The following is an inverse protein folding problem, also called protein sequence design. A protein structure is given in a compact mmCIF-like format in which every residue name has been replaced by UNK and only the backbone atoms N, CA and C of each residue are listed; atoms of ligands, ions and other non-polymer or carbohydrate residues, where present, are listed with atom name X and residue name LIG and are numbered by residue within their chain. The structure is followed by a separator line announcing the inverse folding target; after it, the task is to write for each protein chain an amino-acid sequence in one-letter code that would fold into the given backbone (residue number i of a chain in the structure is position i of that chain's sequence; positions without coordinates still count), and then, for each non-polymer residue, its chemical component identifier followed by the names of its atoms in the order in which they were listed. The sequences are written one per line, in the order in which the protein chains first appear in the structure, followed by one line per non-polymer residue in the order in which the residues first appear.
data_IF_348703841270
#
_entry.id   IF_348703841270
#
_cell.length_a   1.000
_cell.length_b   1.000
_cell.length_c   1.000
_cell.angle_alpha   90.00
_cell.angle_beta   90.00
_cell.angle_gamma   90.00
#
_symmetry.space_group_name_H-M   'P 1'
#
loop_
_entity.id
_entity.type
_entity.pdbx_description
1 polymer ?
#
# COMPACT_ATOMS: atom_id res chain seq x y z
N UNK A 1 -4.69 -38.77 -1.34
CA UNK A 1 -3.42 -38.06 -0.91
C UNK A 1 -3.75 -37.32 -2.41
N UNK A 2 -4.18 -36.20 -1.60
CA UNK A 2 -4.56 -34.97 -2.71
C UNK A 2 -2.66 -34.20 -3.10
N UNK A 3 -2.39 -34.01 -4.17
CA UNK A 3 -1.35 -33.36 -4.49
C UNK A 3 -1.65 -31.87 -4.28
N UNK A 4 -1.76 -31.29 -2.82
CA UNK A 4 -1.42 -30.04 -2.69
C UNK A 4 -0.23 -29.38 -2.98
N UNK A 5 -0.92 -28.68 -4.20
CA UNK A 5 0.36 -27.81 -5.39
C UNK A 5 0.58 -26.77 -4.38
N UNK A 6 1.71 -26.71 -3.39
CA UNK A 6 2.68 -26.41 -2.75
C UNK A 6 3.13 -24.90 -3.47
N UNK A 7 2.54 -23.91 -3.21
CA UNK A 7 3.19 -22.67 -4.31
C UNK A 7 4.65 -22.73 -3.79
N UNK A 8 5.46 -23.25 -2.92
CA UNK A 8 6.81 -23.47 -2.75
C UNK A 8 7.60 -23.68 -4.03
N UNK A 9 7.15 -24.48 -4.85
CA UNK A 9 7.65 -24.87 -6.72
C UNK A 9 6.87 -24.21 -7.80
N UNK A 10 6.95 -22.94 -7.89
CA UNK A 10 6.26 -22.09 -8.77
C UNK A 10 5.92 -20.60 -8.07
N UNK A 11 7.43 -19.91 -9.46
CA UNK A 11 7.66 -18.79 -9.40
C UNK A 11 8.61 -18.32 -7.87
N UNK A 12 9.63 -17.84 -8.20
CA UNK A 12 10.69 -17.22 -6.68
C UNK A 12 9.53 -15.90 -6.84
N UNK A 13 9.44 -15.46 -5.62
CA UNK A 13 8.21 -14.62 -5.04
C UNK A 13 9.61 -13.73 -4.66
N UNK A 14 9.44 -12.58 -4.73
CA UNK A 14 10.67 -11.09 -4.02
C UNK A 14 9.98 -10.41 -4.01
N UNK A 15 10.39 -9.54 -2.95
CA UNK A 15 9.77 -8.06 -2.34
C UNK A 15 10.88 -6.67 -2.94
N UNK A 16 10.26 -6.25 -3.68
CA UNK A 16 10.91 -5.08 -4.16
C UNK A 16 10.47 -3.75 -3.09
N UNK A 17 11.37 -2.83 -2.68
CA UNK A 17 10.99 -2.08 -2.03
C UNK A 17 11.41 -0.90 -2.35
N UNK A 18 10.51 0.05 -3.06
CA UNK A 18 10.14 1.27 -3.86
C UNK A 18 10.07 2.40 -2.45
N UNK A 19 11.45 3.77 -2.46
CA UNK A 19 11.54 4.76 -1.64
C UNK A 19 10.35 5.78 -1.76
N UNK A 20 9.51 6.01 -0.43
CA UNK A 20 8.90 7.32 0.04
C UNK A 20 10.03 8.14 -0.38
N UNK A 21 9.72 9.23 -0.53
CA UNK A 21 10.37 10.53 -0.19
C UNK A 21 9.77 11.43 0.73
N UNK A 22 10.62 12.18 1.72
CA UNK A 22 10.10 13.56 2.08
C UNK A 22 10.91 14.19 1.45
N UNK A 23 10.17 15.33 0.60
CA UNK A 23 11.15 16.31 -0.08
C UNK A 23 10.43 17.83 0.92
N UNK A 24 11.45 18.23 1.76
CA UNK A 24 11.41 19.50 2.40
C UNK A 24 11.87 20.98 1.27
N UNK A 25 12.88 20.43 0.59
CA UNK A 25 13.31 21.59 -0.38
C UNK A 25 14.04 20.70 -1.97
N UNK A 26 14.59 21.54 -2.65
CA UNK A 26 15.41 21.11 -3.58
C UNK A 26 16.30 20.70 -3.39
N UNK A 27 16.77 20.92 -2.31
CA UNK A 27 18.25 20.01 -1.58
C UNK A 27 17.78 19.70 -0.94
N UNK A 28 17.15 19.42 -0.08
CA UNK A 28 16.30 18.24 0.97
C UNK A 28 15.74 17.20 0.69
N UNK A 29 15.85 16.02 0.10
CA UNK A 29 15.63 15.21 0.30
C UNK A 29 15.95 13.86 0.94
N UNK A 30 14.79 12.62 1.79
CA UNK A 30 15.28 11.71 2.39
C UNK A 30 14.48 10.89 2.33
N UNK A 31 14.72 9.51 2.15
CA UNK A 31 14.16 8.73 2.49
C UNK A 31 13.09 8.44 3.51
N UNK A 32 11.46 8.57 3.69
CA UNK A 32 10.79 8.60 4.46
C UNK A 32 10.50 7.19 5.05
N UNK A 33 10.24 6.19 3.99
CA UNK A 33 10.08 4.65 4.62
C UNK A 33 10.05 4.42 2.61
N UNK A 34 9.78 2.60 2.54
CA UNK A 34 9.35 2.11 1.63
C UNK A 34 7.93 1.69 1.45
N UNK A 35 7.40 1.48 -0.03
CA UNK A 35 6.67 0.84 -0.56
C UNK A 35 7.35 -1.13 -0.44
N UNK A 36 6.70 -1.65 0.29
CA UNK A 36 7.09 -3.40 -0.36
C UNK A 36 5.80 -3.75 -1.34
N UNK A 37 6.47 -4.07 -2.31
CA UNK A 37 6.41 -4.74 -3.84
C UNK A 37 6.14 -5.75 -3.66
N UNK A 38 5.37 -6.47 -4.25
CA UNK A 38 5.35 -8.44 -4.37
C UNK A 38 6.07 -8.13 -5.70
N UNK A 39 6.95 -9.05 -6.05
CA UNK A 39 7.09 -9.41 -7.53
C UNK A 39 7.70 -11.07 -7.74
N UNK A 40 7.14 -11.37 -8.84
CA UNK A 40 7.75 -12.66 -9.70
C UNK A 40 9.04 -12.71 -9.98
N UNK A 41 10.42 -13.20 -10.35
CA UNK A 41 11.24 -13.55 -11.25
C UNK A 41 10.70 -13.95 -12.44
N UNK A 42 9.47 -14.44 -12.80
CA UNK A 42 9.70 -14.95 -14.25
C UNK A 42 9.58 -13.63 -15.01
N UNK A 43 8.68 -12.15 -14.75
CA UNK A 43 8.97 -10.83 -15.38
C UNK A 43 9.40 -9.74 -14.70
N UNK A 44 9.34 -10.10 -13.50
CA UNK A 44 9.89 -8.72 -12.87
C UNK A 44 8.35 -8.31 -12.40
N UNK A 45 7.22 -8.72 -11.84
CA UNK A 45 5.57 -8.25 -12.37
C UNK A 45 5.08 -8.58 -11.29
N UNK A 46 4.10 -7.68 -10.71
CA UNK A 46 3.16 -8.47 -9.57
C UNK A 46 2.58 -9.92 -10.31
N UNK A 47 2.42 -10.47 -9.76
CA UNK A 47 1.85 -12.08 -10.38
C UNK A 47 0.64 -12.07 -9.62
N UNK A 48 -0.04 -11.27 -10.73
CA UNK A 48 -1.68 -10.92 -10.45
C UNK A 48 -2.45 -12.30 -10.39
N UNK A 49 -2.07 -12.91 -11.06
CA UNK A 49 -3.37 -14.59 -11.54
C UNK A 49 -2.77 -15.47 -10.48
N UNK A 50 -1.39 -15.39 -9.84
CA UNK A 50 -1.38 -16.34 -8.84
C UNK A 50 -1.47 -15.64 -7.56
N UNK A 51 -1.46 -14.30 -7.08
CA UNK A 51 -2.15 -13.45 -5.96
C UNK A 51 -2.95 -13.43 -5.95
N UNK A 52 -4.29 -13.50 -7.18
CA UNK A 52 -5.89 -13.26 -7.29
C UNK A 52 -5.97 -14.73 -6.62
N UNK A 53 -5.49 -15.80 -6.81
CA UNK A 53 -5.91 -16.90 -6.97
C UNK A 53 -5.64 -17.60 -5.36
N UNK A 54 -4.41 -17.12 -4.98
CA UNK A 54 -4.36 -16.95 -3.58
C UNK A 54 -5.31 -16.82 -2.60
N UNK A 55 -5.82 -15.41 -2.55
CA UNK A 55 -5.98 -14.35 -1.65
C UNK A 55 -7.90 -15.03 -2.15
N UNK A 56 -8.43 -16.07 -2.78
CA UNK A 56 -9.93 -16.29 -2.90
C UNK A 56 -9.98 -17.35 -1.64
N UNK A 57 -9.02 -18.42 -0.89
CA UNK A 57 -9.50 -19.01 0.15
C UNK A 57 -8.33 -19.04 1.45
N UNK A 58 -9.25 -19.22 2.34
CA UNK A 58 -8.13 -19.19 3.56
C UNK A 58 -6.75 -20.00 3.50
N UNK A 59 -6.69 -20.95 2.99
CA UNK A 59 -5.48 -21.95 2.90
C UNK A 59 -4.59 -21.26 1.68
N UNK A 60 -4.91 -20.97 0.88
CA UNK A 60 -4.06 -19.88 -0.42
C UNK A 60 -3.50 -18.63 0.72
N UNK A 61 -4.53 -18.15 1.26
CA UNK A 61 -4.38 -16.55 2.28
C UNK A 61 -3.11 -16.79 3.06
N UNK A 62 -3.56 -18.00 3.87
CA UNK A 62 -2.13 -18.32 4.77
C UNK A 62 -0.89 -18.76 3.98
N UNK A 63 -0.80 -19.19 3.51
CA UNK A 63 0.41 -19.59 2.47
C UNK A 63 1.04 -18.33 2.45
N UNK A 64 0.45 -17.47 1.58
CA UNK A 64 0.73 -15.90 1.50
C UNK A 64 1.43 -15.10 2.45
N UNK A 65 0.77 -15.08 3.56
CA UNK A 65 0.35 -14.21 4.83
C UNK A 65 1.85 -15.14 5.64
N UNK A 66 1.91 -16.28 5.69
CA UNK A 66 3.38 -16.94 6.16
C UNK A 66 4.66 -16.43 5.44
N UNK A 67 4.32 -16.21 4.31
CA UNK A 67 5.50 -16.03 3.38
C UNK A 67 6.09 -14.65 3.40
N UNK A 68 5.19 -13.38 3.52
CA UNK A 68 5.24 -12.17 3.74
C UNK A 68 5.45 -11.91 5.06
N UNK A 69 4.84 -12.82 6.08
CA UNK A 69 6.04 -12.40 7.54
C UNK A 69 7.25 -13.19 7.61
N UNK A 70 7.50 -14.08 6.98
CA UNK A 70 9.34 -14.04 7.29
C UNK A 70 9.94 -13.25 6.43
N UNK A 71 9.47 -12.62 5.32
CA UNK A 71 10.54 -11.63 4.85
C UNK A 71 10.11 -10.49 5.02
N UNK A 72 9.24 -9.99 5.37
CA UNK A 72 9.44 -8.21 6.14
C UNK A 72 9.67 -8.30 7.42
N UNK A 73 10.01 -9.74 8.14
CA UNK A 73 10.87 -9.65 9.71
C UNK A 73 12.55 -9.67 8.69
N UNK A 74 12.54 -10.13 7.66
CA UNK A 74 14.06 -10.07 7.11
C UNK A 74 14.41 -8.35 7.10
N UNK A 75 13.38 -8.24 5.88
CA UNK A 75 13.65 -6.54 6.05
C UNK A 75 13.71 -5.34 7.56
N UNK A 76 12.78 -5.92 7.99
CA UNK A 76 12.45 -5.04 9.50
C UNK A 76 13.48 -5.02 10.71
N UNK A 77 14.07 -6.39 10.36
CA UNK A 77 15.04 -6.32 11.36
C UNK A 77 16.49 -5.64 10.66
N UNK A 78 16.63 -6.19 9.18
CA UNK A 78 17.66 -5.39 8.83
C UNK A 78 17.68 -4.14 8.58
N UNK A 79 16.76 -3.25 8.37
CA UNK A 79 16.40 -1.81 8.66
C UNK A 79 15.36 -1.58 9.53
N UNK A 80 16.33 -0.96 10.98
CA UNK A 80 15.03 -1.57 12.21
C UNK A 80 14.55 0.04 12.25
N UNK A 81 15.28 0.99 11.45
CA UNK A 81 14.62 2.75 11.59
C UNK A 81 13.81 3.06 10.48
N UNK A 82 13.69 1.99 9.56
CA UNK A 82 12.84 1.85 8.47
C UNK A 82 11.27 1.47 8.64
N UNK A 83 10.70 2.66 7.94
CA UNK A 83 9.32 2.07 7.58
C UNK A 83 9.09 1.76 6.37
N UNK A 84 8.25 0.81 6.43
CA UNK A 84 7.81 -0.14 5.57
C UNK A 84 6.20 -0.31 5.35
N UNK A 85 5.54 -0.21 4.14
CA UNK A 85 3.98 0.17 3.67
C UNK A 85 3.93 -1.28 3.34
N UNK A 86 3.10 -2.15 3.40
CA UNK A 86 2.39 -3.29 3.24
C UNK A 86 1.19 -2.97 2.41
N UNK A 87 1.19 -3.74 1.27
CA UNK A 87 -0.59 -3.47 0.50
C UNK A 87 -0.94 -5.20 1.16
N UNK A 88 -2.37 -4.35 1.33
CA UNK A 88 -3.37 -5.96 2.35
C UNK A 88 -4.61 -5.36 1.39
N UNK A 89 -4.99 -5.99 0.18
CA UNK A 89 -5.99 -6.59 -0.48
C UNK A 89 -7.09 -6.56 0.49
N UNK A 90 -8.53 -5.76 0.34
CA UNK A 90 -9.49 -5.94 1.33
C UNK A 90 -10.01 -7.52 1.32
N UNK A 91 -10.07 -8.39 0.11
CA UNK A 91 -10.68 -9.66 0.12
C UNK A 91 -9.83 -10.42 1.16
N UNK A 92 -8.41 -10.44 1.62
CA UNK A 92 -7.42 -10.57 2.34
C UNK A 92 -8.06 -10.53 4.05
N UNK A 93 -8.96 -9.51 4.23
CA UNK A 93 -9.39 -9.23 5.31
C UNK A 93 -10.59 -10.65 5.86
N UNK A 94 -11.26 -11.14 4.89
CA UNK A 94 -12.14 -12.01 5.24
C UNK A 94 -11.47 -13.44 6.06
N UNK A 95 -10.47 -13.27 6.05
CA UNK A 95 -9.39 -14.73 5.86
C UNK A 95 -8.94 -14.67 7.43
N UNK A 96 -9.01 -15.54 8.34
CA UNK A 96 -8.55 -15.40 9.88
C UNK A 96 -6.93 -15.60 9.66
N UNK A 97 -5.98 -16.37 8.54
CA UNK A 97 -4.68 -16.02 8.27
C UNK A 97 -4.27 -14.67 8.45
N UNK A 98 -4.82 -13.32 7.86
CA UNK A 98 -4.87 -12.48 8.15
C UNK A 98 -4.47 -11.58 9.35
N UNK A 99 -5.61 -11.79 9.92
CA UNK A 99 -5.11 -11.30 11.63
C UNK A 99 -4.45 -12.08 12.54
N UNK A 100 -4.49 -13.43 12.07
CA UNK A 100 -2.84 -13.87 12.51
C UNK A 100 -1.94 -12.89 12.33
N UNK A 101 -1.26 -12.86 11.13
CA UNK A 101 -0.13 -12.13 10.62
C UNK A 101 -0.17 -11.18 11.44
N UNK A 102 -1.17 -9.96 11.83
CA UNK A 102 -1.56 -9.03 12.16
C UNK A 102 -0.62 -9.25 13.91
N UNK A 103 -1.13 -9.95 14.24
CA UNK A 103 -0.88 -10.63 15.33
C UNK A 103 0.97 -11.12 15.84
N UNK A 104 1.27 -11.80 14.78
CA UNK A 104 2.09 -12.18 14.74
C UNK A 104 3.41 -11.56 14.09
N UNK A 105 2.79 -10.55 13.84
CA UNK A 105 3.53 -9.08 13.34
C UNK A 105 3.62 -7.93 13.83
N UNK A 106 2.94 -7.86 14.91
CA UNK A 106 2.44 -7.09 15.75
C UNK A 106 4.12 -6.08 16.78
N UNK A 107 4.84 -6.68 16.73
CA UNK A 107 6.29 -6.72 17.01
C UNK A 107 7.19 -5.79 16.45
N UNK A 108 6.71 -5.42 15.12
CA UNK A 108 6.85 -4.89 14.25
C UNK A 108 6.13 -3.70 13.31
N UNK A 109 5.25 -3.44 14.65
CA UNK A 109 3.95 -2.62 14.16
C UNK A 109 4.27 -0.99 13.73
N UNK A 110 5.38 -0.36 14.67
CA UNK A 110 6.06 0.75 14.36
C UNK A 110 6.65 0.75 13.08
N UNK A 111 7.48 -0.41 12.73
CA UNK A 111 7.94 -0.38 11.12
C UNK A 111 7.06 -0.70 10.15
N UNK A 112 5.32 -0.79 10.42
CA UNK A 112 4.69 -1.29 9.45
C UNK A 112 3.57 -1.14 9.37
N UNK A 113 3.37 0.22 7.75
CA UNK A 113 2.34 0.64 8.30
C UNK A 113 1.60 -0.39 6.39
N UNK A 114 -0.29 -0.34 6.76
CA UNK A 114 -0.88 -1.21 5.63
C UNK A 114 -1.60 -0.26 5.30
N UNK A 115 -1.31 -0.85 3.98
CA UNK A 115 -1.59 0.09 2.73
C UNK A 115 -2.87 -1.05 2.15
N UNK A 116 -3.94 -0.17 2.20
CA UNK A 116 -5.31 -0.55 1.44
C UNK A 116 -5.95 -0.28 0.33
N UNK A 117 -6.03 -1.07 -0.84
CA UNK A 117 -6.37 -0.74 -1.95
C UNK A 117 -7.64 -0.48 -1.72
N UNK A 118 -8.59 0.76 -2.50
CA UNK A 118 -9.76 1.18 -3.13
C UNK A 118 -10.74 -0.32 -3.42
N UNK A 119 -9.79 -1.29 -4.26
CA UNK A 119 -10.75 -2.28 -4.28
C UNK A 119 -12.04 -3.03 -3.76
N UNK A 120 -12.88 -3.28 -4.56
CA UNK A 120 -13.97 -3.73 -3.90
C UNK A 120 -14.05 -5.19 -3.47
N UNK A 121 -14.53 -5.68 -2.61
CA UNK A 121 -14.37 -7.60 -2.45
C UNK A 121 -15.24 -8.26 -3.33
N UNK A 122 -14.70 -9.13 -3.89
CA UNK A 122 -15.42 -9.82 -4.84
C UNK A 122 -15.96 -10.59 -4.70
N UNK A 123 -16.02 -11.61 -3.37
CA UNK A 123 -16.97 -12.44 -3.37
C UNK A 123 -17.91 -11.43 -2.07
N UNK A 124 -18.86 -11.10 -2.19
CA UNK A 124 -20.18 -10.95 -1.46
C UNK A 124 -20.94 -11.43 -0.57
N UNK A 125 -19.61 -10.99 0.85
CA UNK A 125 -19.89 -11.94 2.16
C UNK A 125 -20.89 -10.24 2.48
N UNK A 126 -22.15 -10.76 2.65
CA UNK A 126 -23.17 -9.75 3.22
C UNK A 126 -22.76 -9.24 4.49
N UNK A 127 -21.75 -9.56 5.19
CA UNK A 127 -21.52 -9.47 6.45
C UNK A 127 -20.46 -8.47 6.72
N UNK A 128 -19.29 -8.24 5.31
CA UNK A 128 -18.24 -7.08 5.23
C UNK A 128 -17.71 -6.49 5.41
N UNK A 129 -17.92 -5.42 5.89
CA UNK A 129 -17.84 -4.11 6.22
C UNK A 129 -15.68 -3.38 6.84
N UNK A 130 -15.85 -3.03 5.76
CA UNK A 130 -14.24 -2.53 5.82
C UNK A 130 -13.89 -1.86 7.08
N UNK A 131 -14.93 -0.66 7.68
CA UNK A 131 -14.88 -0.09 8.45
C UNK A 131 -14.35 -0.62 9.08
N UNK A 132 -15.26 -1.91 10.06
CA UNK A 132 -15.05 -2.44 11.27
C UNK A 132 -13.46 -3.19 11.01
N UNK A 133 -13.25 -3.79 9.61
CA UNK A 133 -11.57 -4.27 9.65
C UNK A 133 -10.55 -3.05 10.08
N UNK A 134 -10.71 -1.76 9.27
CA UNK A 134 -9.77 -0.58 9.89
C UNK A 134 -9.34 -0.67 10.99
N UNK A 135 -10.97 -0.64 11.81
CA UNK A 135 -11.23 -0.02 13.23
C UNK A 135 -10.11 -1.22 14.16
N UNK A 136 -10.53 -2.75 13.69
CA UNK A 136 -9.94 -3.57 13.76
C UNK A 136 -8.18 -3.69 13.98
N UNK A 137 -8.10 -3.60 12.70
CA UNK A 137 -6.16 -2.96 12.52
C UNK A 137 -6.30 -1.89 13.02
N UNK A 138 -6.58 -0.89 13.46
CA UNK A 138 -5.67 -0.09 14.63
C UNK A 138 -5.79 -0.01 15.63
N UNK A 139 -6.49 -1.05 16.31
CA UNK A 139 -6.82 -1.59 17.79
C UNK A 139 -5.48 -2.54 17.59
N UNK A 140 -4.84 -3.41 17.11
CA UNK A 140 -4.04 -3.75 16.40
C UNK A 140 -2.04 -3.05 16.95
N UNK A 141 -2.87 -1.71 16.57
CA UNK A 141 -1.92 -0.51 16.80
C UNK A 141 -0.73 -0.31 15.25
N UNK A 142 -1.78 -0.45 13.93
CA UNK A 142 -0.87 -0.04 12.89
C UNK A 142 -1.54 0.93 12.23
N UNK A 143 -0.39 1.31 11.89
CA UNK A 143 -0.90 3.12 10.75
C UNK A 143 -1.01 2.24 9.42
N UNK A 144 -2.54 3.40 8.96
CA UNK A 144 -3.30 2.39 7.74
C UNK A 144 -2.80 3.87 7.06
N UNK A 145 -2.75 3.42 5.49
CA UNK A 145 -2.96 4.29 4.55
C UNK A 145 -4.06 3.54 3.56
N UNK A 146 -4.43 4.50 2.67
CA UNK A 146 -5.65 4.44 2.14
C UNK A 146 -4.96 4.34 0.62
N UNK A 147 -4.92 3.36 -0.27
CA UNK A 147 -4.30 3.18 -1.75
C UNK A 147 -4.69 3.95 -3.03
N UNK A 148 -4.47 4.31 -3.71
CA UNK A 148 -4.53 4.33 -4.92
C UNK A 148 -6.57 5.68 -5.00
N UNK A 149 -6.32 6.65 -3.93
CA UNK A 149 -7.48 7.36 -4.05
C UNK A 149 -8.49 7.90 -5.18
N UNK A 150 -9.52 7.97 -5.75
CA UNK A 150 -9.87 7.96 -6.82
C UNK A 150 -9.79 7.73 -8.27
N UNK A 151 -9.16 6.63 -8.13
CA UNK A 151 -8.50 5.80 -9.56
C UNK A 151 -9.60 5.11 -10.15
N UNK A 152 -10.77 5.01 -9.49
CA UNK A 152 -12.19 4.82 -9.92
C UNK A 152 -12.80 3.23 -10.18
N UNK A 153 -12.10 2.58 -8.30
CA UNK A 153 -12.41 1.13 -8.09
C UNK A 153 -13.16 1.10 -6.88
N UNK A 154 -13.55 1.71 -6.13
CA UNK A 154 -14.84 2.05 -5.34
C UNK A 154 -14.78 3.04 -5.11
N UNK A 155 -16.47 3.32 -4.35
CA UNK A 155 -17.22 4.50 -3.92
C UNK A 155 -16.39 5.58 -3.35
N UNK A 156 -15.92 6.86 -3.76
CA UNK A 156 -15.37 7.87 -2.93
C UNK A 156 -15.68 7.98 -1.25
N UNK A 157 -17.43 7.47 -0.88
CA UNK A 157 -17.95 7.18 0.01
C UNK A 157 -17.27 6.05 0.56
N UNK A 158 -16.52 5.02 0.58
CA UNK A 158 -16.19 4.38 1.55
C UNK A 158 -14.73 5.00 2.22
N UNK A 159 -13.65 5.61 1.37
CA UNK A 159 -12.58 6.54 1.95
C UNK A 159 -13.23 7.97 2.81
N UNK A 160 -14.21 8.27 2.17
CA UNK A 160 -14.94 9.08 3.07
C UNK A 160 -15.63 9.00 4.75
N UNK A 161 -16.17 7.63 4.77
CA UNK A 161 -16.59 6.92 5.34
C UNK A 161 -15.57 6.67 6.78
N UNK A 162 -14.11 6.84 6.23
CA UNK A 162 -13.39 6.12 7.25
C UNK A 162 -11.65 6.57 7.16
N UNK A 163 -12.35 8.53 6.70
CA UNK A 163 -11.24 9.15 6.40
C UNK A 163 -10.98 9.74 8.58
N UNK A 164 -11.71 9.33 9.47
CA UNK A 164 -11.36 9.50 10.84
C UNK A 164 -10.71 8.70 11.71
N UNK A 165 -10.45 7.03 10.50
CA UNK A 165 -10.03 5.92 10.94
C UNK A 165 -8.73 5.52 10.33
N UNK A 166 -8.18 6.83 9.44
CA UNK A 166 -6.88 5.95 8.99
C UNK A 166 -5.93 7.30 9.52
N UNK A 167 -4.71 6.91 8.63
CA UNK A 167 -3.82 7.86 9.17
C UNK A 167 -3.06 8.67 7.59
N UNK A 168 -3.03 8.21 6.57
CA UNK A 168 -2.67 8.55 5.50
C UNK A 168 -3.13 7.58 4.30
N UNK A 169 -3.23 9.28 3.43
CA UNK A 169 -4.21 9.05 2.40
C UNK A 169 -2.66 9.00 0.90
N UNK A 170 -3.10 7.77 -0.11
CA UNK A 170 -1.89 8.04 -1.51
C UNK A 170 -2.72 8.33 -2.63
N UNK A 171 -2.45 9.30 -3.02
CA UNK A 171 -3.14 9.70 -4.99
C UNK A 171 -1.79 9.91 -5.66
N UNK A 172 -2.64 9.11 -6.73
CA UNK A 172 -1.91 8.52 -8.01
C UNK A 172 -1.92 9.01 -8.98
N UNK A 173 -0.86 10.13 -9.63
CA UNK A 173 -1.38 10.82 -10.67
C UNK A 173 -1.22 10.15 -12.35
N UNK A 174 -0.53 8.94 -11.87
CA UNK A 174 -0.61 8.39 -13.16
C UNK A 174 -1.62 7.71 -13.56
N UNK A 175 -3.29 7.83 -13.51
CA UNK A 175 -4.26 7.55 -14.54
C UNK A 175 -4.37 8.79 -15.60
N UNK A 176 -4.03 10.38 -14.51
CA UNK A 176 -4.25 11.28 -15.22
C UNK A 176 -3.22 11.48 -16.18
N UNK A 177 -2.04 11.11 -16.32
CA UNK A 177 -1.07 11.23 -17.28
C UNK A 177 -1.49 10.89 -19.37
N UNK A 178 -2.36 10.19 -19.37
CA UNK A 178 -2.91 9.72 -20.58
C UNK A 178 -4.65 10.89 -20.82
N UNK A 179 -4.98 11.60 -19.85
CA UNK A 179 -6.15 12.20 -19.88
C UNK A 179 -5.89 13.77 -19.83
N UNK A 180 -5.56 14.23 -18.41
CA UNK A 180 -5.04 15.84 -18.69
C UNK A 180 -4.39 15.81 -17.19
N UNK A 181 -3.14 16.43 -17.36
CA UNK A 181 -2.12 16.35 -16.10
C UNK A 181 -2.80 17.21 -15.00
N UNK A 182 -3.27 18.70 -15.56
CA UNK A 182 -4.45 19.87 -15.08
C UNK A 182 -5.45 18.75 -13.95
N UNK A 183 -5.83 18.22 -14.28
CA UNK A 183 -7.61 17.61 -14.11
C UNK A 183 -6.81 16.68 -12.63
N UNK A 184 -5.45 16.13 -12.63
CA UNK A 184 -5.32 15.32 -11.76
C UNK A 184 -4.38 16.50 -10.82
N UNK A 185 -3.66 17.20 -11.02
CA UNK A 185 -3.86 18.58 -9.97
C UNK A 185 -4.49 19.19 -9.78
N UNK A 186 -5.94 18.92 -10.23
CA UNK A 186 -6.73 20.11 -9.81
C UNK A 186 -7.47 18.91 -8.77
N UNK A 187 -7.42 17.48 -8.78
CA UNK A 187 -8.35 16.71 -7.79
C UNK A 187 -6.64 16.75 -6.56
N UNK A 188 -5.98 16.10 -7.15
CA UNK A 188 -4.76 16.48 -5.55
C UNK A 188 -4.50 17.48 -4.77
N UNK A 189 -5.47 18.90 -5.22
CA UNK A 189 -5.60 20.44 -4.66
C UNK A 189 -6.73 19.92 -3.69
N UNK A 190 -7.83 19.09 -3.96
CA UNK A 190 -9.36 18.49 -3.36
C UNK A 190 -8.74 18.27 -2.16
N UNK A 191 -7.88 17.11 -2.69
CA UNK A 191 -7.70 15.55 -1.46
C UNK A 191 -6.18 16.32 -0.49
N UNK A 192 -5.65 17.10 -1.00
CA UNK A 192 -4.48 18.03 0.07
C UNK A 192 -5.48 18.74 1.32
N UNK A 193 -6.79 19.37 0.71
CA UNK A 193 -7.91 20.02 1.69
C UNK A 193 -8.70 18.93 2.63
N UNK A 194 -8.73 17.67 1.81
CA UNK A 194 -9.11 16.89 3.11
C UNK A 194 -8.18 15.84 3.61
N UNK A 195 -6.84 16.28 3.46
CA UNK A 195 -5.87 15.46 4.00
C UNK A 195 -5.97 16.35 5.42
N UNK A 196 -5.59 17.74 4.97
CA UNK A 196 -5.33 18.75 5.93
C UNK A 196 -6.49 19.10 6.97
N UNK A 197 -8.30 18.22 6.70
CA UNK A 197 -8.68 18.90 7.77
C UNK A 197 -8.98 17.56 8.55
N UNK A 198 -8.85 16.35 7.78
CA UNK A 198 -8.44 15.14 9.21
C UNK A 198 -7.49 15.08 10.01
N UNK A 199 -6.65 16.25 9.21
CA UNK A 199 -4.80 15.06 9.94
C UNK A 199 -3.81 14.32 9.61
N UNK A 200 -4.10 14.00 8.10
CA UNK A 200 -3.62 12.40 7.64
C UNK A 200 -3.07 13.17 6.88
N UNK A 201 -1.74 12.53 6.69
CA UNK A 201 -0.38 12.09 5.77
C UNK A 201 -1.11 12.19 4.39
N UNK A 202 -0.58 13.10 3.34
CA UNK A 202 -0.53 12.92 2.00
C UNK A 202 0.56 11.84 1.05
N UNK A 203 0.56 11.09 0.25
CA UNK A 203 1.60 10.91 -0.30
C UNK A 203 1.27 10.84 -1.57
N UNK A 204 1.79 11.77 -2.57
CA UNK A 204 1.36 11.54 -3.80
C UNK A 204 2.27 10.80 -4.77
N UNK A 205 2.03 9.49 -5.72
CA UNK A 205 2.80 8.84 -6.81
C UNK A 205 2.91 9.54 -8.12
N UNK A 206 3.74 8.45 -8.50
CA UNK A 206 3.61 8.88 -10.14
C UNK A 206 5.02 10.10 -10.27
N UNK A 207 5.80 10.16 -9.72
CA UNK A 207 6.38 11.09 -9.98
C UNK A 207 7.74 10.82 -10.84
N UNK A 208 8.16 11.01 -11.68
CA UNK A 208 8.65 10.60 -12.99
C UNK A 208 10.07 11.71 -13.35
N UNK A 209 9.90 13.26 -13.19
CA UNK A 209 10.60 14.29 -13.56
C UNK A 209 10.75 14.97 -12.38
N UNK A 210 11.62 15.90 -12.22
CA UNK A 210 11.98 17.26 -11.70
C UNK A 210 10.68 18.11 -11.18
N UNK A 211 10.50 18.26 -12.40
CA UNK A 211 9.11 19.73 -13.00
C UNK A 211 8.63 19.22 -12.28
N UNK A 212 7.68 18.19 -11.93
CA UNK A 212 6.47 17.73 -10.96
C UNK A 212 7.26 17.61 -9.74
N UNK A 213 8.18 17.16 -9.86
CA UNK A 213 8.53 17.44 -7.58
C UNK A 213 8.44 18.59 -7.74
N UNK A 214 8.95 19.95 -7.83
CA UNK A 214 8.70 21.20 -7.83
C UNK A 214 7.57 21.54 -7.75
N UNK A 215 6.38 21.20 -8.78
CA UNK A 215 4.81 21.40 -8.79
C UNK A 215 4.47 21.10 -7.09
N UNK A 216 4.61 19.51 -6.80
CA UNK A 216 4.14 19.69 -6.06
C UNK A 216 4.73 19.84 -4.50
N UNK A 217 6.19 20.28 -4.31
CA UNK A 217 6.68 20.96 -3.12
C UNK A 217 5.96 22.68 -3.29
N UNK A 218 5.73 22.94 -4.19
CA UNK A 218 4.95 24.20 -4.51
C UNK A 218 3.46 24.29 -3.76
N UNK A 219 2.84 22.51 -3.93
CA UNK A 219 1.44 22.91 -3.39
C UNK A 219 1.34 22.19 -1.75
N UNK A 220 2.90 22.43 -1.11
CA UNK A 220 2.66 21.44 0.07
C UNK A 220 2.58 20.38 0.04
N UNK A 221 3.28 19.43 -1.19
CA UNK A 221 2.84 17.97 -0.83
C UNK A 221 4.59 17.78 -0.76
N UNK A 222 5.03 17.12 0.63
CA UNK A 222 6.34 16.42 1.13
C UNK A 222 6.46 15.40 0.84
N UNK A 223 5.38 14.56 1.00
CA UNK A 223 5.37 13.05 0.55
C UNK A 223 5.57 12.62 -0.93
N UNK A 224 6.00 12.07 -1.43
CA UNK A 224 6.35 12.17 -2.93
C UNK A 224 7.19 10.52 -3.12
N UNK A 225 6.48 9.85 -4.00
CA UNK A 225 6.46 8.18 -4.52
C UNK A 225 6.70 8.26 -6.18
N UNK A 226 8.03 7.96 -6.82
CA UNK A 226 7.62 7.65 -8.11
C UNK A 226 9.31 7.02 -8.30
N UNK A 227 9.30 6.95 -10.06
CA UNK A 227 10.50 6.61 -10.80
C UNK A 227 11.28 7.75 -10.87
N UNK A 228 11.29 8.88 -10.68
CA UNK A 228 12.34 10.04 -10.14
C UNK A 228 13.20 9.79 -9.41
N UNK A 229 13.01 9.16 -8.49
CA UNK A 229 13.21 8.48 -7.04
C UNK A 229 14.19 7.24 -7.28
N UNK A 230 13.39 6.06 -7.32
CA UNK A 230 13.83 4.56 -8.11
C UNK A 230 12.75 3.65 -8.51
N UNK A 231 12.90 2.74 -9.02
CA UNK A 231 11.62 2.05 -9.61
C UNK A 231 11.76 0.81 -8.31
N UNK A 232 12.65 0.74 -7.11
CA UNK A 232 12.49 0.20 -6.03
C UNK A 232 13.64 -0.85 -6.55
N UNK A 233 14.13 -1.03 -4.93
CA UNK A 233 15.64 -2.08 -4.82
C UNK A 233 15.30 -3.27 -4.08
N UNK A 234 16.20 -4.44 -3.99
CA UNK A 234 16.36 -5.50 -2.82
C UNK A 234 16.62 -4.98 -2.23
N UNK A 235 16.39 -4.78 -0.68
CA UNK A 235 16.99 -4.45 0.42
C UNK A 235 17.65 -5.48 1.58
#
# INVERSE_FOLDING_TARGET
MGNETTWENTDRLYLLCQPIMQVKSLSQQEVNGYEVLLRSEKNNRFPQQEFSTMIQTESGNQQLMRWYAKELRRLCKKKPETRFSVNIHPQQLLWQSTWSFFETMAVYKAQLQIELTEHPVRIQQESFDLSVAIAKIKAYGYVIAVDDIGCGQNTLSLVFANLASVDCLKFSLLPFIQLDEEIGFSFLACWLKVAQKYQLELIVEGIENREKMVQLLEMGVHLQQGYLWSKGERL
#
